data_IF_711470830685
#
_entry.id   IF_711470830685
#
_cell.length_a   1.000
_cell.length_b   1.000
_cell.length_c   1.000
_cell.angle_alpha   90.00
_cell.angle_beta   90.00
_cell.angle_gamma   90.00
#
_symmetry.space_group_name_H-M   'P 1'
#
loop_
_entity.id
_entity.type
_entity.pdbx_description
1 polymer ?
#
# COMPACT_ATOMS: atom_id res chain seq x y z
N UNK A 1 -70.58 -19.08 16.36
CA UNK A 1 -69.50 -19.44 15.91
C UNK A 1 -68.67 -18.79 14.95
N UNK A 2 -69.17 -17.70 14.06
CA UNK A 2 -68.28 -17.15 12.70
C UNK A 2 -67.82 -15.52 13.03
N UNK A 3 -67.53 -15.01 14.28
CA UNK A 3 -67.57 -13.67 14.66
C UNK A 3 -66.00 -13.76 15.35
N UNK A 4 -65.63 -14.85 15.42
CA UNK A 4 -63.75 -15.50 16.24
C UNK A 4 -63.13 -15.10 14.87
N UNK A 5 -63.50 -16.01 13.97
CA UNK A 5 -62.29 -15.46 12.97
C UNK A 5 -62.39 -14.58 12.28
N UNK A 6 -63.19 -13.73 12.01
CA UNK A 6 -62.20 -12.19 11.55
C UNK A 6 -61.61 -11.18 11.98
N UNK A 7 -61.77 -11.64 13.28
CA UNK A 7 -61.03 -10.93 14.53
C UNK A 7 -59.51 -11.53 14.50
N UNK A 8 -59.45 -12.93 14.64
CA UNK A 8 -58.20 -13.32 14.20
C UNK A 8 -56.93 -13.10 12.78
N UNK A 9 -57.89 -12.95 11.89
CA UNK A 9 -57.36 -12.70 10.56
C UNK A 9 -56.97 -11.10 10.34
N UNK A 10 -57.91 -10.67 10.96
CA UNK A 10 -57.49 -9.72 10.68
C UNK A 10 -56.04 -8.92 11.65
N UNK A 11 -55.85 -9.63 12.82
CA UNK A 11 -55.05 -9.45 13.71
C UNK A 11 -53.58 -10.45 13.31
N UNK A 12 -54.01 -11.23 12.05
CA UNK A 12 -52.62 -11.85 11.60
C UNK A 12 -52.31 -11.22 10.72
N UNK A 13 -53.22 -10.56 9.86
CA UNK A 13 -52.83 -9.66 9.01
C UNK A 13 -51.76 -8.56 9.85
N UNK A 14 -52.55 -7.71 10.24
CA UNK A 14 -51.91 -6.71 11.44
C UNK A 14 -50.64 -7.07 11.46
N UNK A 15 -50.38 -8.27 12.66
CA UNK A 15 -48.97 -8.77 12.86
C UNK A 15 -48.04 -9.17 11.49
N UNK A 16 -48.77 -9.28 10.47
CA UNK A 16 -47.70 -9.95 9.06
C UNK A 16 -47.47 -8.73 8.24
N UNK A 17 -48.01 -7.31 8.29
CA UNK A 17 -47.68 -5.83 8.54
C UNK A 17 -46.77 -4.76 8.85
N UNK A 18 -47.05 -4.62 10.31
CA UNK A 18 -46.12 -5.15 11.36
C UNK A 18 -44.66 -5.70 11.03
N UNK A 19 -44.51 -6.93 10.88
CA UNK A 19 -43.02 -7.75 10.00
C UNK A 19 -42.59 -7.68 8.85
N UNK A 20 -43.38 -7.25 7.51
CA UNK A 20 -43.26 -6.69 6.61
C UNK A 20 -42.09 -5.04 6.58
N UNK A 21 -42.86 -4.18 7.78
CA UNK A 21 -42.39 -3.34 7.66
C UNK A 21 -41.42 -3.06 8.12
N UNK A 22 -40.75 -3.66 9.56
CA UNK A 22 -40.18 -4.44 10.44
C UNK A 22 -39.03 -4.93 9.01
N UNK A 23 -38.95 -6.04 8.35
CA UNK A 23 -38.09 -6.16 7.60
C UNK A 23 -37.30 -5.00 6.83
N UNK A 24 -38.46 -4.16 5.75
CA UNK A 24 -38.34 -2.99 4.99
C UNK A 24 -37.06 -1.98 5.61
N UNK A 25 -37.54 -1.79 6.94
CA UNK A 25 -37.06 -1.19 7.90
C UNK A 25 -35.67 -1.53 8.25
N UNK A 26 -35.08 -2.85 8.61
CA UNK A 26 -33.95 -3.53 8.92
C UNK A 26 -33.05 -3.09 7.50
N UNK A 27 -33.59 -4.09 6.20
CA UNK A 27 -32.97 -3.89 4.97
C UNK A 27 -32.31 -2.44 4.89
N UNK A 28 -33.36 -1.33 5.19
CA UNK A 28 -32.66 -0.17 4.72
C UNK A 28 -31.98 0.56 5.95
N UNK A 29 -32.18 0.30 7.21
CA UNK A 29 -30.78 0.46 8.27
C UNK A 29 -29.70 -0.64 8.43
N UNK A 30 -30.03 -1.73 8.18
CA UNK A 30 -28.64 -2.27 7.34
C UNK A 30 -27.71 -2.08 6.15
N UNK A 31 -28.36 -1.38 5.15
CA UNK A 31 -27.55 -0.15 4.10
C UNK A 31 -27.10 0.91 4.41
N UNK A 32 -27.93 1.28 5.31
CA UNK A 32 -27.08 2.84 5.46
C UNK A 32 -26.21 2.17 6.55
N UNK A 33 -26.25 1.52 7.71
CA UNK A 33 -25.39 1.23 8.62
C UNK A 33 -24.09 1.23 8.34
N UNK A 34 -24.15 0.47 7.44
CA UNK A 34 -22.99 -0.67 6.83
C UNK A 34 -21.89 0.79 6.24
N UNK A 35 -21.66 1.21 5.70
CA UNK A 35 -21.10 2.58 5.78
C UNK A 35 -20.52 3.39 6.82
N UNK A 36 -21.29 3.45 8.02
CA UNK A 36 -20.88 3.96 9.09
C UNK A 36 -20.56 2.78 10.11
N UNK A 37 -21.01 1.75 9.87
CA UNK A 37 -19.80 0.87 10.44
C UNK A 37 -18.40 0.59 10.44
N UNK A 38 -18.42 0.25 8.66
CA UNK A 38 -16.71 0.32 8.36
C UNK A 38 -16.10 1.49 8.57
N UNK A 39 -16.91 2.93 8.87
CA UNK A 39 -16.30 3.77 9.09
C UNK A 39 -15.62 4.36 10.38
N UNK A 40 -16.79 3.47 11.40
CA UNK A 40 -16.65 3.47 12.84
C UNK A 40 -15.10 2.50 12.90
N UNK A 41 -15.20 1.13 12.53
CA UNK A 41 -14.14 0.52 12.56
C UNK A 41 -12.97 0.87 11.84
N UNK A 42 -12.80 1.68 11.34
CA UNK A 42 -11.59 2.06 10.31
C UNK A 42 -11.19 3.18 11.49
N UNK A 43 -11.98 4.21 12.41
CA UNK A 43 -11.62 5.09 12.99
C UNK A 43 -10.92 4.20 14.28
N UNK A 44 -11.73 2.95 15.09
CA UNK A 44 -11.12 2.08 16.06
C UNK A 44 -9.94 1.89 15.58
N UNK A 45 -9.63 1.40 14.40
CA UNK A 45 -8.33 0.74 14.05
C UNK A 45 -7.47 2.22 14.35
N UNK A 46 -7.43 3.57 13.78
CA UNK A 46 -6.84 4.53 13.79
C UNK A 46 -6.28 5.26 15.37
N UNK A 47 -7.60 4.94 16.40
CA UNK A 47 -7.64 5.42 17.27
C UNK A 47 -6.86 4.41 18.30
N UNK A 48 -6.91 2.67 17.81
CA UNK A 48 -6.18 1.54 18.17
C UNK A 48 -4.04 2.06 18.25
N UNK A 49 -4.60 1.93 17.03
CA UNK A 49 -2.74 2.68 16.18
C UNK A 49 -2.17 3.95 17.03
N UNK A 50 -3.10 4.90 17.28
CA UNK A 50 -2.39 6.36 18.08
C UNK A 50 -2.94 5.71 19.77
N UNK A 51 -3.60 5.28 19.95
CA UNK A 51 -3.54 4.72 21.47
C UNK A 51 -2.10 3.70 21.53
N UNK A 52 -1.60 2.81 20.77
CA UNK A 52 -0.48 2.57 21.16
C UNK A 52 0.99 3.26 20.96
N UNK A 53 0.39 4.28 19.87
CA UNK A 53 1.71 5.22 19.47
C UNK A 53 1.92 6.22 20.62
N UNK A 54 0.75 6.48 21.16
CA UNK A 54 1.01 7.47 22.44
C UNK A 54 1.30 6.47 23.43
N UNK A 55 1.37 5.31 23.64
CA UNK A 55 1.74 4.55 24.54
C UNK A 55 2.69 4.14 25.14
N UNK A 56 3.38 4.35 23.42
CA UNK A 56 5.10 4.64 23.35
C UNK A 56 5.78 5.88 23.39
N UNK A 57 5.38 6.57 22.90
CA UNK A 57 5.70 7.97 23.43
C UNK A 57 5.70 8.31 24.95
N UNK A 58 4.49 7.97 25.51
CA UNK A 58 4.46 8.00 27.17
C UNK A 58 5.70 6.97 27.73
N UNK A 59 5.90 5.68 26.97
CA UNK A 59 7.13 5.14 27.47
C UNK A 59 8.59 5.78 27.08
N UNK A 60 8.64 6.56 26.12
CA UNK A 60 9.49 7.63 26.01
C UNK A 60 9.82 8.56 26.62
N UNK A 61 8.78 9.60 26.54
CA UNK A 61 8.76 10.21 27.97
C UNK A 61 9.46 9.79 29.39
N UNK A 62 8.16 8.88 29.81
CA UNK A 62 8.59 8.14 31.07
C UNK A 62 10.13 7.51 31.13
N UNK A 63 10.97 6.89 30.25
CA UNK A 63 12.20 6.60 29.76
C UNK A 63 13.48 7.88 30.09
N UNK A 64 12.86 8.90 29.26
CA UNK A 64 13.67 10.19 29.35
C UNK A 64 13.34 11.08 30.78
N UNK A 65 12.13 10.92 31.23
CA UNK A 65 12.21 11.83 32.80
C UNK A 65 12.92 10.88 33.91
N UNK A 66 13.17 9.42 33.86
CA UNK A 66 13.81 8.56 34.86
C UNK A 66 15.43 8.66 34.30
N UNK A 67 16.03 8.69 33.65
CA UNK A 67 17.01 9.59 32.51
C UNK A 67 17.77 10.74 33.61
N UNK A 68 16.49 11.80 33.58
CA UNK A 68 16.51 13.33 33.87
C UNK A 68 16.62 13.17 35.50
N UNK A 69 16.00 12.18 36.27
CA UNK A 69 16.19 12.11 37.40
C UNK A 69 17.13 11.25 37.76
N UNK A 70 18.06 10.59 37.20
CA UNK A 70 18.79 9.68 37.41
C UNK A 70 20.09 10.62 36.90
N UNK A 71 20.50 11.53 36.15
CA UNK A 71 21.13 12.58 35.68
C UNK A 71 20.87 13.91 37.22
N UNK A 72 19.84 14.12 37.17
CA UNK A 72 19.77 14.92 38.42
C UNK A 72 20.46 14.33 40.00
N UNK A 73 20.16 12.98 39.92
CA UNK A 73 20.63 12.18 41.35
C UNK A 73 22.42 12.26 40.71
N UNK A 74 22.76 11.70 39.88
CA UNK A 74 24.33 11.94 39.69
C UNK A 74 25.11 13.06 40.07
N UNK A 75 24.28 14.11 38.96
CA UNK A 75 25.21 15.65 39.81
C UNK A 75 24.74 16.08 41.04
N UNK A 76 23.58 15.47 41.82
CA UNK A 76 23.64 15.80 42.95
C UNK A 76 24.64 15.11 44.15
N UNK A 77 24.95 14.01 43.26
CA UNK A 77 26.20 13.01 44.31
C UNK A 77 27.61 13.56 44.32
N UNK A 78 27.67 14.15 42.57
CA UNK A 78 28.73 15.10 42.18
C UNK A 78 29.34 16.33 42.85
N UNK A 79 27.95 17.12 43.25
CA UNK A 79 28.22 18.22 44.21
C UNK A 79 28.19 17.84 45.22
N UNK A 80 27.85 16.59 46.04
CA UNK A 80 27.79 16.47 47.35
C UNK A 80 29.31 16.05 47.37
N UNK A 81 29.86 15.30 46.64
CA UNK A 81 31.24 14.97 46.29
C UNK A 81 32.19 15.96 46.16
N UNK A 82 32.07 16.62 45.32
CA UNK A 82 32.86 18.09 45.37
C UNK A 82 32.54 18.98 46.26
N UNK A 83 31.38 18.88 47.16
CA UNK A 83 31.65 19.80 48.47
C UNK A 83 31.98 19.16 49.63
N UNK A 84 32.13 17.79 49.53
CA UNK A 84 32.92 17.05 50.68
C UNK A 84 34.65 16.80 50.69
N UNK A 85 34.91 17.35 49.37
CA UNK A 85 36.56 17.16 49.07
C UNK A 85 37.29 17.99 48.85
N UNK A 86 37.51 19.25 49.91
CA UNK A 86 38.96 19.89 49.64
C UNK A 86 40.43 18.84 48.79
N UNK A 87 40.13 17.56 48.82
CA UNK A 87 41.14 16.77 48.13
C UNK A 87 40.89 16.43 47.05
N UNK A 88 39.95 16.82 45.98
CA UNK A 88 39.69 16.13 44.31
C UNK A 88 39.65 16.69 43.33
N UNK A 89 40.21 17.56 43.16
CA UNK A 89 40.30 18.26 42.23
C UNK A 89 40.85 17.23 40.69
N UNK A 90 41.31 16.36 41.14
CA UNK A 90 41.75 15.00 40.17
C UNK A 90 40.16 13.91 40.02
N UNK A 91 39.48 14.53 41.10
CA UNK A 91 38.31 13.50 40.81
C UNK A 91 36.80 14.14 39.76
N UNK A 92 37.05 15.82 40.32
CA UNK A 92 36.28 16.23 39.14
C UNK A 92 36.97 16.46 37.69
N UNK A 93 37.98 16.95 37.37
CA UNK A 93 38.65 16.93 36.27
C UNK A 93 38.07 15.26 35.63
N UNK A 94 38.75 13.82 36.12
CA UNK A 94 37.85 12.99 35.88
C UNK A 94 36.40 12.34 35.36
N UNK A 95 35.60 13.18 36.24
CA UNK A 95 34.59 13.45 35.93
C UNK A 95 33.79 14.03 35.06
N UNK A 96 34.46 15.11 34.77
CA UNK A 96 34.13 16.30 33.68
C UNK A 96 34.60 15.87 32.23
N UNK A 97 36.14 14.59 32.79
CA UNK A 97 36.22 14.06 31.40
C UNK A 97 35.28 12.85 30.84
N UNK A 98 34.37 12.39 31.69
CA UNK A 98 33.75 11.43 31.56
C UNK A 98 32.23 11.69 31.39
N UNK A 99 31.99 13.16 31.52
CA UNK A 99 30.86 13.79 30.94
C UNK A 99 30.87 14.63 29.55
N UNK A 100 32.27 14.83 28.87
CA UNK A 100 32.51 15.13 28.00
C UNK A 100 33.03 14.21 26.71
N UNK A 101 33.24 12.68 27.18
CA UNK A 101 32.68 11.87 26.75
C UNK A 101 31.65 10.92 25.79
N UNK A 102 30.76 11.33 27.11
CA UNK A 102 29.46 10.93 27.04
C UNK A 102 28.60 11.96 26.27
N UNK A 103 28.54 13.20 26.52
CA UNK A 103 28.58 14.87 25.25
C UNK A 103 29.16 14.33 24.08
N UNK A 104 30.11 14.16 23.26
CA UNK A 104 30.93 13.33 22.93
C UNK A 104 29.86 12.10 21.65
N UNK A 105 29.44 11.41 22.69
CA UNK A 105 29.02 10.12 22.38
C UNK A 105 27.65 10.79 21.62
N UNK A 106 26.63 10.97 22.66
CA UNK A 106 25.72 12.14 22.17
C UNK A 106 26.07 12.91 21.09
N UNK A 107 26.51 14.06 21.06
CA UNK A 107 27.08 14.47 19.34
C UNK A 107 27.13 13.14 18.14
N UNK A 108 27.81 12.40 18.36
CA UNK A 108 28.19 10.83 17.38
C UNK A 108 26.48 10.88 16.93
N UNK A 109 25.68 10.19 18.09
CA UNK A 109 24.31 9.67 18.30
C UNK A 109 23.31 10.20 17.33
N UNK A 110 23.78 11.78 17.69
CA UNK A 110 22.63 12.58 16.85
C UNK A 110 23.27 12.92 15.49
N UNK A 111 24.11 13.16 15.21
CA UNK A 111 24.59 13.03 13.61
C UNK A 111 24.74 11.93 12.97
N UNK A 112 24.48 10.75 13.86
CA UNK A 112 24.24 9.44 12.71
C UNK A 112 22.33 9.58 13.13
N UNK A 113 21.31 10.02 13.43
CA UNK A 113 20.24 9.62 13.53
C UNK A 113 20.34 10.42 12.22
N UNK A 114 20.61 11.89 12.42
CA UNK A 114 20.34 12.56 11.20
C UNK A 114 20.95 12.39 9.72
N UNK A 115 21.89 11.60 9.47
CA UNK A 115 21.74 11.00 8.51
C UNK A 115 21.18 9.89 8.44
N UNK A 116 20.45 8.89 9.46
CA UNK A 116 19.54 8.28 9.21
C UNK A 116 18.14 8.57 8.88
N UNK A 117 17.76 10.04 8.84
CA UNK A 117 16.85 10.96 8.86
C UNK A 117 16.65 11.36 7.50
N UNK A 118 18.04 11.72 7.20
CA UNK A 118 18.46 12.26 5.43
C UNK A 118 18.30 11.44 4.52
N UNK A 119 18.75 10.22 5.11
CA UNK A 119 18.69 8.72 4.10
C UNK A 119 16.90 8.41 3.66
N UNK A 120 16.58 8.38 5.30
CA UNK A 120 15.10 8.02 5.12
C UNK A 120 14.42 8.91 4.15
N UNK A 121 14.48 10.05 4.15
CA UNK A 121 14.28 11.41 3.40
C UNK A 121 14.14 11.35 1.97
N UNK A 122 15.80 11.07 1.64
CA UNK A 122 15.92 10.79 0.08
C UNK A 122 15.09 9.82 -0.35
N UNK A 123 15.18 8.18 0.89
CA UNK A 123 14.05 7.44 -0.05
C UNK A 123 12.64 7.87 0.09
N UNK A 124 12.30 8.19 1.01
CA UNK A 124 10.66 8.91 0.91
C UNK A 124 10.42 9.76 -0.57
N UNK A 125 11.25 10.59 -0.55
CA UNK A 125 11.35 11.48 -1.82
C UNK A 125 11.30 10.93 -3.30
N UNK A 126 12.95 9.79 -2.93
CA UNK A 126 12.47 9.10 -4.89
C UNK A 126 11.68 7.90 -4.11
N UNK A 127 10.83 7.41 -3.63
CA UNK A 127 9.80 6.32 -3.33
C UNK A 127 8.98 6.23 -4.65
N UNK A 128 8.51 7.68 -5.28
CA UNK A 128 7.67 7.75 -6.54
C UNK A 128 8.30 7.90 -7.85
N UNK A 129 9.94 7.54 -7.67
CA UNK A 129 10.68 7.58 -8.90
C UNK A 129 10.63 6.34 -9.08
N UNK A 130 10.34 5.65 -10.45
CA UNK A 130 10.24 4.45 -10.92
C UNK A 130 11.36 4.52 -12.02
N UNK A 131 11.79 3.52 -12.11
CA UNK A 131 13.04 3.09 -13.41
C UNK A 131 12.16 1.62 -13.75
N UNK A 132 12.43 2.02 -15.16
CA UNK A 132 11.76 0.93 -16.16
C UNK A 132 12.99 -0.41 -15.80
N UNK A 133 12.56 -1.23 -15.95
CA UNK A 133 13.03 -2.77 -15.71
C UNK A 133 12.44 -3.63 -16.95
N UNK A 134 12.01 -5.07 -16.12
CA UNK A 134 11.62 -5.85 -17.15
C UNK A 134 10.40 -5.67 -18.36
N UNK A 135 10.94 -5.55 -19.80
CA UNK A 135 9.77 -5.30 -20.63
C UNK A 135 9.24 -7.14 -21.14
N UNK A 136 7.98 -7.02 -21.56
CA UNK A 136 7.20 -8.23 -22.37
C UNK A 136 6.59 -7.75 -23.36
N UNK A 137 6.40 -8.37 -24.20
CA UNK A 137 5.12 -7.86 -25.60
C UNK A 137 4.42 -9.61 -25.80
N UNK A 138 3.42 -8.90 -25.06
CA UNK A 138 2.31 -10.02 -25.95
C UNK A 138 1.76 -10.02 -27.43
N UNK A 139 1.83 -11.30 -27.80
CA UNK A 139 0.88 -10.72 -29.24
C UNK A 139 -0.63 -11.08 -29.05
N UNK A 140 -1.54 -11.09 -29.90
CA UNK A 140 -3.06 -11.29 -29.93
C UNK A 140 -3.25 -11.56 -31.44
N UNK A 141 -3.95 -12.96 -31.67
CA UNK A 141 -5.04 -13.02 -32.74
C UNK A 141 -5.55 -12.01 -33.12
N UNK A 142 -6.15 -12.16 -34.52
CA UNK A 142 -7.02 -11.01 -35.08
C UNK A 142 -8.64 -11.21 -34.25
N UNK A 143 -8.71 -10.06 -33.93
CA UNK A 143 -10.29 -9.48 -33.25
C UNK A 143 -10.03 -10.68 -31.86
N UNK A 144 -9.39 -11.26 -31.25
CA UNK A 144 -9.18 -11.93 -29.80
C UNK A 144 -8.74 -11.38 -29.38
N UNK A 145 -8.92 -12.08 -27.57
CA UNK A 145 -8.59 -11.12 -26.65
C UNK A 145 -8.31 -12.32 -25.78
N UNK A 146 -8.05 -14.00 -25.95
CA UNK A 146 -8.23 -14.84 -25.63
C UNK A 146 -6.14 -15.29 -25.19
N UNK A 147 -5.40 -15.44 -24.72
CA UNK A 147 -4.06 -16.23 -24.64
C UNK A 147 -3.82 -17.26 -25.34
N UNK A 148 -2.84 -17.38 -25.82
CA UNK A 148 -2.07 -18.59 -26.31
C UNK A 148 -1.06 -18.96 -25.27
N UNK A 149 -0.65 -20.52 -26.23
CA UNK A 149 0.18 -21.15 -24.73
C UNK A 149 1.60 -20.25 -24.74
N UNK A 150 1.80 -19.76 -26.04
CA UNK A 150 3.21 -18.74 -26.27
C UNK A 150 2.98 -17.88 -25.26
N UNK A 151 1.80 -16.79 -25.14
CA UNK A 151 1.52 -15.80 -24.64
C UNK A 151 1.87 -16.26 -23.05
N UNK A 152 0.70 -17.35 -22.36
CA UNK A 152 1.01 -17.40 -21.37
C UNK A 152 2.62 -18.17 -20.64
N UNK A 153 3.25 -18.85 -21.96
CA UNK A 153 5.04 -19.15 -21.42
C UNK A 153 5.80 -17.34 -21.21
N UNK A 154 5.47 -16.66 -21.99
CA UNK A 154 6.38 -14.92 -21.81
C UNK A 154 5.42 -14.43 -20.37
N UNK A 155 4.43 -14.57 -20.03
CA UNK A 155 3.81 -14.05 -19.01
C UNK A 155 4.33 -14.96 -17.78
N UNK A 156 4.75 -15.58 -18.29
CA UNK A 156 5.37 -16.83 -16.61
C UNK A 156 6.66 -16.25 -16.61
N UNK A 157 7.63 -16.08 -17.44
CA UNK A 157 8.74 -15.38 -17.63
C UNK A 157 9.22 -14.17 -16.96
N UNK A 158 7.71 -13.53 -17.35
CA UNK A 158 7.79 -12.29 -16.74
C UNK A 158 7.54 -12.22 -15.27
N UNK A 159 6.53 -13.06 -15.07
CA UNK A 159 6.00 -12.97 -13.73
C UNK A 159 7.23 -13.58 -12.73
N UNK A 160 8.56 -14.52 -13.07
CA UNK A 160 9.13 -14.80 -12.45
C UNK A 160 10.43 -14.07 -12.59
N UNK A 161 10.01 -13.34 -13.08
CA UNK A 161 11.24 -11.90 -12.99
C UNK A 161 10.74 -10.90 -12.24
N UNK A 162 9.31 -10.81 -11.98
CA UNK A 162 8.98 -9.74 -10.72
C UNK A 162 9.13 -10.62 -8.96
N UNK A 163 8.89 -11.87 -8.86
CA UNK A 163 8.53 -12.48 -8.20
C UNK A 163 9.57 -12.37 -7.02
N UNK A 164 11.03 -12.62 -6.94
CA UNK A 164 11.77 -11.79 -6.02
C UNK A 164 12.03 -10.56 -5.46
N UNK A 165 10.87 -9.88 -6.12
CA UNK A 165 10.78 -8.08 -5.97
C UNK A 165 9.62 -7.56 -4.72
N UNK A 166 10.07 -7.37 -3.86
CA UNK A 166 9.63 -6.63 -2.90
C UNK A 166 8.68 -5.01 -3.22
N UNK A 167 9.07 -4.42 -4.01
CA UNK A 167 8.75 -3.25 -4.27
C UNK A 167 8.79 -3.12 -6.08
N UNK A 168 7.50 -3.16 -6.26
CA UNK A 168 7.54 -3.21 -7.94
C UNK A 168 5.63 -2.51 -8.42
N UNK A 169 5.76 -1.93 -9.83
CA UNK A 169 4.57 -1.21 -10.58
C UNK A 169 4.46 -2.22 -11.83
N UNK A 170 3.94 -3.05 -12.24
CA UNK A 170 3.70 -3.61 -13.55
C UNK A 170 2.44 -2.58 -14.36
N UNK A 171 3.05 -2.11 -15.65
CA UNK A 171 2.03 -1.26 -16.81
C UNK A 171 1.87 -2.48 -17.66
N UNK A 172 0.50 -2.50 -17.92
CA UNK A 172 -0.11 -3.36 -18.96
C UNK A 172 -0.79 -2.30 -19.73
N UNK A 173 -0.31 -2.18 -21.04
CA UNK A 173 -0.97 -2.07 -21.98
C UNK A 173 -1.08 -2.37 -23.30
N UNK A 174 -2.38 -2.32 -23.39
CA UNK A 174 -3.26 -3.26 -24.91
C UNK A 174 -3.32 -2.54 -25.76
N UNK A 175 -3.00 -2.70 -26.98
CA UNK A 175 -3.14 -1.98 -28.57
C UNK A 175 -4.13 -2.78 -29.20
N UNK A 176 -4.49 -2.06 -30.15
CA UNK A 176 -5.04 -3.22 -31.26
C UNK A 176 -4.49 -2.95 -32.83
N UNK A 177 -4.82 -3.59 -33.40
CA UNK A 177 -4.36 -2.85 -34.80
C UNK A 177 -5.92 -1.86 -35.66
N UNK A 178 -5.35 -1.64 -36.85
CA UNK A 178 -6.28 -0.56 -37.66
C UNK A 178 -7.25 -1.04 -37.47
N UNK A 179 -7.61 -2.62 -37.93
CA UNK A 179 -9.00 -2.72 -38.43
C UNK A 179 -9.93 -2.55 -37.05
N UNK A 180 -11.44 -2.41 -37.84
CA UNK A 180 -12.53 -1.85 -37.18
C UNK A 180 -12.67 -0.37 -36.97
N UNK A 181 -13.59 0.06 -36.23
CA UNK A 181 -13.97 1.44 -35.64
C UNK A 181 -12.72 1.75 -34.51
N UNK A 182 -12.87 2.99 -34.07
CA UNK A 182 -11.92 3.57 -32.91
C UNK A 182 -12.82 3.09 -31.70
N UNK A 183 -13.93 3.13 -31.31
CA UNK A 183 -14.45 2.53 -30.40
C UNK A 183 -14.33 1.14 -29.87
N UNK A 184 -14.76 0.30 -31.29
CA UNK A 184 -14.51 -1.36 -30.65
C UNK A 184 -12.74 -1.37 -30.56
N UNK A 185 -12.09 -0.77 -31.26
CA UNK A 185 -10.52 -1.22 -30.92
C UNK A 185 -10.26 -0.63 -29.72
N UNK A 186 -10.52 -0.10 -29.04
CA UNK A 186 -10.65 0.54 -27.54
C UNK A 186 -10.80 -0.35 -26.75
N UNK A 187 -12.47 -0.68 -26.89
CA UNK A 187 -12.36 -1.68 -26.05
C UNK A 187 -11.40 -3.51 -26.46
N UNK A 188 -11.86 -3.48 -27.46
CA UNK A 188 -10.53 -4.81 -27.70
C UNK A 188 -9.67 -4.86 -27.24
N UNK A 189 -8.71 -3.27 -27.19
CA UNK A 189 -7.42 -3.49 -26.07
C UNK A 189 -7.52 -3.46 -24.84
N UNK A 190 -8.54 -2.78 -24.58
CA UNK A 190 -8.62 -2.94 -23.02
C UNK A 190 -9.37 -4.47 -22.36
N UNK A 191 -9.77 -5.53 -23.11
CA UNK A 191 -10.23 -6.81 -22.91
C UNK A 191 -9.25 -7.79 -23.00
N UNK A 192 -7.78 -7.23 -24.47
CA UNK A 192 -7.01 -7.92 -23.80
C UNK A 192 -6.21 -7.53 -22.70
N UNK A 193 -5.54 -6.53 -22.42
CA UNK A 193 -5.00 -6.02 -21.06
C UNK A 193 -5.58 -6.47 -20.13
N UNK A 194 -6.93 -6.80 -20.10
CA UNK A 194 -7.63 -7.68 -19.31
C UNK A 194 -7.45 -8.68 -18.58
N UNK A 195 -7.04 -9.31 -20.01
CA UNK A 195 -6.75 -10.68 -20.56
C UNK A 195 -5.39 -10.96 -19.43
N UNK A 196 -4.47 -11.04 -19.79
CA UNK A 196 -3.13 -10.61 -19.42
C UNK A 196 -3.35 -10.26 -17.96
N UNK A 197 -4.11 -9.13 -17.17
CA UNK A 197 -4.25 -8.70 -15.60
C UNK A 197 -4.51 -9.95 -14.83
N UNK A 198 -5.70 -10.49 -15.80
CA UNK A 198 -6.60 -11.76 -14.92
C UNK A 198 -5.28 -13.04 -14.94
N UNK A 199 -4.50 -13.21 -15.77
CA UNK A 199 -3.79 -14.38 -15.67
C UNK A 199 -2.57 -13.83 -14.86
N UNK A 200 -2.02 -12.56 -14.99
CA UNK A 200 -1.10 -12.62 -14.02
C UNK A 200 -1.49 -12.65 -12.44
N UNK A 201 -2.56 -11.97 -11.90
CA UNK A 201 -3.40 -12.08 -10.60
C UNK A 201 -3.78 -13.30 -9.87
N UNK A 202 -4.37 -13.55 -11.14
CA UNK A 202 -5.35 -15.65 -10.45
C UNK A 202 -4.45 -16.40 -10.82
N UNK A 203 -3.17 -16.76 -11.97
CA UNK A 203 -2.75 -17.85 -12.01
C UNK A 203 -1.27 -17.47 -11.24
N UNK A 204 -0.71 -16.55 -11.29
CA UNK A 204 0.61 -15.93 -10.98
C UNK A 204 0.47 -15.53 -9.55
N UNK A 205 -0.33 -15.30 -9.30
CA UNK A 205 -0.71 -14.35 -7.68
C UNK A 205 0.07 -13.47 -7.77
N UNK A 206 0.40 -12.41 -8.47
CA UNK A 206 0.63 -11.21 -8.17
C UNK A 206 -0.29 -10.32 -8.15
N UNK A 207 0.01 -9.26 -6.90
CA UNK A 207 -1.24 -8.40 -5.99
C UNK A 207 -2.06 -7.27 -7.42
N UNK A 208 -3.23 -7.37 -7.18
CA UNK A 208 -3.57 -6.78 -8.34
C UNK A 208 -3.48 -5.02 -7.78
N UNK A 209 -3.13 -4.76 -7.02
CA UNK A 209 -2.68 -3.09 -6.45
C UNK A 209 -1.40 -2.49 -7.19
N UNK A 210 -0.79 -3.52 -7.14
CA UNK A 210 0.43 -3.52 -8.01
C UNK A 210 0.59 -3.31 -9.60
N UNK A 211 -0.64 -3.91 -10.24
CA UNK A 211 -1.07 -4.02 -11.99
C UNK A 211 -1.69 -2.56 -12.25
N UNK A 212 -1.12 -1.56 -13.03
CA UNK A 212 -1.53 -0.62 -13.48
C UNK A 212 -2.27 -1.17 -15.32
N UNK A 213 -3.77 -0.65 -15.57
CA UNK A 213 -3.75 -1.33 -17.16
C UNK A 213 -4.46 -0.24 -17.60
N UNK A 214 -3.97 -0.28 -19.33
CA UNK A 214 -4.70 0.63 -20.09
C UNK A 214 -4.90 -0.06 -21.85
N UNK A 215 -5.98 0.46 -22.04
CA UNK A 215 -5.99 0.07 -23.78
C UNK A 215 -5.97 1.02 -24.22
N UNK A 216 -5.19 1.58 -25.18
CA UNK A 216 -5.33 2.60 -26.16
C UNK A 216 -5.89 1.98 -27.46
N UNK A 217 -6.47 1.20 -27.90
CA UNK A 217 -7.22 1.05 -29.25
C UNK A 217 -5.58 1.10 -30.25
N UNK A 218 -5.76 1.82 -31.55
CA UNK A 218 -5.20 1.86 -32.13
C UNK A 218 -4.29 3.03 -32.11
N UNK A 219 -3.76 3.49 -30.94
CA UNK A 219 -2.80 4.45 -30.33
C UNK A 219 -1.61 4.09 -30.58
N UNK A 220 -0.74 4.33 -31.06
CA UNK A 220 0.72 4.29 -30.76
C UNK A 220 1.08 3.12 -31.70
N UNK A 221 0.85 2.85 -33.20
CA UNK A 221 1.59 1.68 -33.69
C UNK A 221 2.79 1.56 -33.52
N UNK A 222 3.32 -0.10 -33.28
CA UNK A 222 4.63 -0.41 -33.21
C UNK A 222 5.33 -0.68 -34.68
N UNK A 223 4.28 -1.16 -35.82
CA UNK A 223 4.72 -1.40 -37.09
C UNK A 223 2.97 -0.48 -37.93
N UNK A 224 3.69 -0.84 -39.21
CA UNK A 224 2.70 -0.18 -40.51
C UNK A 224 1.65 -1.09 -40.22
N UNK A 225 0.20 -0.39 -40.00
CA UNK A 225 -0.67 -0.77 -39.95
C UNK A 225 -1.59 -1.57 -41.97
N UNK A 226 -0.62 -0.88 -42.85
CA UNK A 226 -0.90 -1.62 -44.25
C UNK A 226 -0.36 -2.74 -44.21
N UNK A 227 0.18 -3.42 -43.72
CA UNK A 227 1.22 -4.55 -43.86
C UNK A 227 0.54 -5.61 -42.97
N UNK A 228 0.37 -6.81 -43.76
CA UNK A 228 -0.36 -7.79 -42.55
C UNK A 228 0.72 -8.45 -41.22
N UNK A 229 1.46 -8.61 -41.61
CA UNK A 229 2.71 -8.25 -40.62
C UNK A 229 2.46 -7.23 -39.66
N UNK A 230 2.77 -5.79 -39.61
CA UNK A 230 2.54 -4.79 -39.20
C UNK A 230 1.48 -4.67 -38.14
N UNK A 231 0.15 -4.83 -38.76
CA UNK A 231 -0.93 -5.51 -37.62
C UNK A 231 -1.08 -6.88 -36.87
N UNK A 232 -0.16 -7.57 -37.24
CA UNK A 232 -0.04 -8.63 -35.98
C UNK A 232 0.69 -8.19 -35.00
N UNK A 233 2.05 -7.25 -34.93
CA UNK A 233 2.97 -6.93 -34.40
C UNK A 233 2.11 -5.30 -33.39
N UNK A 234 1.05 -4.74 -33.84
CA UNK A 234 0.03 -3.99 -33.53
C UNK A 234 -0.90 -4.16 -32.57
N UNK A 235 -1.43 -6.00 -33.05
CA UNK A 235 -2.17 -6.75 -31.68
C UNK A 235 -1.68 -7.32 -30.55
N UNK A 236 -1.32 -6.27 -29.66
CA UNK A 236 -0.23 -6.50 -28.39
C UNK A 236 -0.77 -5.98 -27.33
N UNK A 237 -0.10 -6.64 -26.26
CA UNK A 237 -0.06 -6.08 -25.34
C UNK A 237 1.44 -5.79 -24.80
N UNK A 238 1.82 -4.54 -23.99
CA UNK A 238 3.05 -4.48 -23.46
C UNK A 238 2.68 -4.25 -22.26
N UNK A 239 4.08 -4.76 -21.36
CA UNK A 239 4.24 -4.88 -20.00
C UNK A 239 5.17 -4.42 -19.76
N UNK A 240 5.41 -3.47 -18.73
CA UNK A 240 6.39 -3.01 -18.19
C UNK A 240 6.57 -2.98 -16.65
N UNK A 241 7.65 -3.57 -16.07
CA UNK A 241 8.03 -3.70 -15.20
C UNK A 241 8.44 -2.41 -14.02
N UNK A 242 8.09 -1.83 -13.38
CA UNK A 242 9.06 -0.85 -12.64
C UNK A 242 9.40 -1.04 -10.91
N UNK A 243 10.32 -0.31 -10.64
CA UNK A 243 10.73 -0.36 -9.48
C UNK A 243 11.25 1.05 -9.12
N UNK A 244 11.36 1.23 -8.21
CA UNK A 244 11.36 2.25 -7.26
C UNK A 244 12.77 2.64 -7.55
N UNK A 245 13.62 3.80 -7.61
CA UNK A 245 14.55 4.31 -7.57
C UNK A 245 15.01 4.57 -6.37
N UNK A 246 15.51 3.90 -5.36
CA UNK A 246 15.52 4.28 -4.07
C UNK A 246 16.92 5.39 -3.81
N UNK A 247 17.41 5.58 -5.11
CA UNK A 247 19.39 6.07 -4.48
C UNK A 247 19.60 4.96 -4.10
N UNK A 248 21.24 4.60 -4.58
CA UNK A 248 22.02 4.07 -3.95
C UNK A 248 22.71 4.91 -2.71
#
# INVERSE_FOLDING_TARGET
MKRFSLAALALAALFAALVSVGCATKKYVHETMVPVQQKVEDLDKKNTAQDSAIAELGRGVSRADERAQGADSKAGDAAREAARANDSAAAASKQAGAAQSTADKGVAQAAQAERSVGTLGNRVENMDNFKAGAAEVVLFAVGKSDLSKEAEAQLDAFAAKAAPMKHYVIEVQGFADSTGGPAANIELSRRRAAAVVRYLTLDKKIPLFRVNTIGYGTASPAADNKTRDGRKQNRRVELKLFTPDLGS
#
